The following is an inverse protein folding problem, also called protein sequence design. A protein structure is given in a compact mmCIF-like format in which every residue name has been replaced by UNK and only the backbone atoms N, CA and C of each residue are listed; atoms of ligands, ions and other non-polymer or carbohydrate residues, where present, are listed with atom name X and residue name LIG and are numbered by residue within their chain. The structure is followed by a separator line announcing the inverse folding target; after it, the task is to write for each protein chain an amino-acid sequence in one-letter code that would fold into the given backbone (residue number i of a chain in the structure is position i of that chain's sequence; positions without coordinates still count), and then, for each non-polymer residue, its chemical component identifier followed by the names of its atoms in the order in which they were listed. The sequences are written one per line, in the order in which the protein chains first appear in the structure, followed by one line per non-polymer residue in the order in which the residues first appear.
data_IF_681120613385
#
_entry.id   IF_681120613385
#
_cell.length_a   1.000
_cell.length_b   1.000
_cell.length_c   1.000
_cell.angle_alpha   90.00
_cell.angle_beta   90.00
_cell.angle_gamma   90.00
#
_symmetry.space_group_name_H-M   'P 1'
#
loop_
_entity.id
_entity.type
_entity.pdbx_description
1 polymer ?
#
# COMPACT_ATOMS: atom_id res chain seq x y z
N UNK A 1 4.94 25.31 -36.60
CA UNK A 1 4.03 25.54 -35.99
C UNK A 1 3.74 25.08 -34.24
N UNK A 2 3.67 25.44 -33.22
CA UNK A 2 3.14 25.47 -32.33
C UNK A 2 2.40 24.18 -31.89
N UNK A 3 2.70 22.93 -31.47
CA UNK A 3 1.51 22.07 -31.11
C UNK A 3 0.73 22.47 -29.64
N UNK A 4 -0.22 22.78 -29.52
CA UNK A 4 -0.89 23.28 -29.10
C UNK A 4 -1.88 21.79 -28.76
N UNK A 5 -2.07 21.83 -27.66
CA UNK A 5 -3.23 20.27 -26.93
C UNK A 5 -4.49 21.14 -26.03
N UNK A 6 -5.46 21.13 -26.94
CA UNK A 6 -6.63 21.07 -26.18
C UNK A 6 -7.49 20.15 -25.38
N UNK A 7 -7.75 20.47 -24.25
CA UNK A 7 -8.36 19.78 -23.06
C UNK A 7 -9.83 19.42 -23.22
N UNK A 8 -10.54 18.27 -23.38
CA UNK A 8 -12.13 18.29 -23.57
C UNK A 8 -12.99 17.75 -22.23
N UNK A 9 -11.93 17.58 -20.93
CA UNK A 9 -12.71 16.76 -20.02
C UNK A 9 -11.81 17.93 -18.93
N UNK A 10 -12.43 17.93 -17.49
CA UNK A 10 -11.66 18.10 -16.29
C UNK A 10 -10.22 17.67 -16.03
N UNK A 11 -9.33 18.18 -16.22
CA UNK A 11 -7.65 17.57 -16.25
C UNK A 11 -7.23 18.18 -15.37
N UNK A 12 -5.76 17.51 -14.78
CA UNK A 12 -4.98 17.67 -13.99
C UNK A 12 -3.46 17.80 -14.90
N UNK A 13 -2.92 19.04 -14.88
CA UNK A 13 -1.47 19.28 -15.63
C UNK A 13 -0.64 19.63 -14.63
N UNK A 14 0.59 18.61 -14.62
CA UNK A 14 1.72 19.16 -13.83
C UNK A 14 3.08 19.09 -15.17
N UNK A 15 3.58 20.72 -14.50
CA UNK A 15 4.98 21.15 -15.02
C UNK A 15 5.78 21.22 -14.27
N UNK A 16 6.84 21.36 -14.57
CA UNK A 16 8.44 21.65 -13.87
C UNK A 16 8.55 23.43 -13.91
N UNK A 17 8.29 24.12 -12.44
CA UNK A 17 8.23 25.44 -12.92
C UNK A 17 9.47 26.31 -13.40
N UNK A 18 10.44 25.42 -13.52
CA UNK A 18 11.29 25.77 -14.59
C UNK A 18 11.44 25.23 -15.92
N UNK A 19 10.78 24.67 -16.47
CA UNK A 19 10.40 24.20 -17.65
C UNK A 19 11.00 22.92 -18.16
N UNK A 20 12.03 22.45 -17.29
CA UNK A 20 12.90 21.43 -17.61
C UNK A 20 12.61 20.13 -17.69
N UNK A 21 11.48 19.56 -17.80
CA UNK A 21 10.36 18.61 -17.91
C UNK A 21 9.50 18.59 -18.52
N UNK A 22 9.57 17.67 -19.19
CA UNK A 22 8.06 17.56 -20.14
C UNK A 22 6.81 17.77 -19.32
N UNK A 23 5.84 18.90 -19.41
CA UNK A 23 4.64 18.48 -18.61
C UNK A 23 3.86 17.25 -19.40
N UNK A 24 3.05 16.86 -17.81
CA UNK A 24 2.06 15.58 -17.96
C UNK A 24 1.02 15.85 -17.63
N UNK A 25 -0.18 15.74 -18.17
CA UNK A 25 -2.07 15.36 -17.79
C UNK A 25 -2.44 14.27 -17.84
N UNK A 26 -3.61 14.44 -17.13
CA UNK A 26 -4.70 13.46 -16.97
C UNK A 26 -5.74 14.06 -17.23
N UNK A 27 -6.38 13.50 -18.14
CA UNK A 27 -7.99 13.98 -17.95
C UNK A 27 -8.89 13.05 -17.66
N UNK A 28 -10.10 13.39 -16.86
CA UNK A 28 -10.76 12.62 -16.27
C UNK A 28 -12.40 12.41 -16.79
N UNK A 29 -12.75 11.56 -17.49
CA UNK A 29 -13.79 11.30 -17.80
C UNK A 29 -14.88 11.24 -16.90
N UNK A 30 -14.32 10.35 -15.42
CA UNK A 30 -15.15 10.28 -14.55
C UNK A 30 -13.82 10.83 -12.95
N UNK A 31 -13.85 11.74 -12.62
CA UNK A 31 -13.11 12.59 -11.91
C UNK A 31 -13.59 11.30 -10.84
N UNK A 32 -12.01 11.28 -9.89
CA UNK A 32 -12.42 10.68 -8.25
C UNK A 32 -13.62 10.93 -7.46
N UNK A 33 -14.26 10.28 -7.28
CA UNK A 33 -15.25 10.70 -6.07
C UNK A 33 -15.13 9.80 -5.06
N UNK A 34 -15.38 10.14 -3.31
CA UNK A 34 -15.53 9.71 -2.10
C UNK A 34 -16.38 9.33 -1.84
N UNK A 35 -16.67 7.89 -1.55
CA UNK A 35 -17.53 6.41 -1.33
C UNK A 35 -17.58 6.71 -0.12
N UNK A 36 -18.33 7.58 0.64
CA UNK A 36 -18.63 7.70 2.54
C UNK A 36 -19.27 6.53 3.44
N UNK A 37 -19.92 6.10 2.41
CA UNK A 37 -20.87 4.42 2.30
C UNK A 37 -19.92 3.02 1.96
N UNK A 38 -18.55 3.30 1.95
CA UNK A 38 -17.90 1.95 1.58
C UNK A 38 -17.66 1.41 2.88
N UNK A 39 -17.78 -0.22 2.25
CA UNK A 39 -18.02 -1.27 3.19
C UNK A 39 -15.93 -0.87 4.15
N UNK A 40 -16.02 -1.36 5.01
CA UNK A 40 -14.79 -1.04 6.15
C UNK A 40 -13.61 -2.23 5.26
N UNK A 41 -12.39 -1.50 5.25
CA UNK A 41 -11.13 -1.86 4.25
C UNK A 41 -11.20 -2.45 2.87
N UNK A 42 -12.16 -1.21 2.39
CA UNK A 42 -12.29 -0.98 0.82
C UNK A 42 -11.64 0.10 0.44
N UNK A 43 -11.34 0.39 -0.84
CA UNK A 43 -11.03 1.80 -1.50
C UNK A 43 -12.13 2.54 -1.31
N UNK A 44 -12.24 3.88 -0.77
CA UNK A 44 -13.25 4.93 -0.86
C UNK A 44 -13.97 5.14 -2.20
N UNK A 45 -12.76 5.31 -3.28
CA UNK A 45 -12.73 5.77 -4.42
C UNK A 45 -13.30 4.80 -5.41
N UNK A 46 -13.57 3.33 -4.92
CA UNK A 46 -13.97 2.40 -5.87
C UNK A 46 -14.96 2.06 -5.53
N UNK A 47 -16.20 2.18 -6.70
CA UNK A 47 -17.22 2.16 -6.83
C UNK A 47 -17.78 0.06 -6.60
N UNK A 48 -18.55 -0.34 -5.12
CA UNK A 48 -19.22 -1.17 -5.44
C UNK A 48 -18.04 -2.55 -5.56
N UNK A 49 -17.19 -2.64 -5.16
CA UNK A 49 -16.12 -3.84 -5.63
C UNK A 49 -16.16 -4.15 -4.12
N UNK A 50 -16.78 -5.43 -4.20
CA UNK A 50 -16.31 -6.51 -3.19
C UNK A 50 -15.03 -7.10 -3.47
N UNK A 51 -14.27 -7.26 -2.68
CA UNK A 51 -13.02 -8.42 -2.84
C UNK A 51 -13.47 -9.79 -3.37
N UNK A 52 -13.67 -9.83 -4.80
CA UNK A 52 -13.40 -11.15 -5.41
C UNK A 52 -11.56 -11.84 -5.36
N UNK A 53 -11.97 -12.71 -4.09
CA UNK A 53 -10.86 -13.66 -3.94
C UNK A 53 -10.61 -14.50 -5.39
N UNK A 54 -9.68 -14.07 -6.36
CA UNK A 54 -9.86 -14.22 -8.07
C UNK A 54 -9.00 -15.12 -7.42
N UNK A 55 -9.79 -16.71 -8.37
CA UNK A 55 -8.97 -17.81 -8.50
C UNK A 55 -7.62 -16.84 -9.01
N UNK A 56 -6.18 -17.34 -9.07
CA UNK A 56 -5.08 -16.70 -9.71
C UNK A 56 -5.04 -17.44 -11.25
N UNK A 57 -5.73 -17.31 -12.01
CA UNK A 57 -4.86 -17.64 -13.45
C UNK A 57 -3.58 -16.94 -13.64
N UNK A 58 -2.78 -17.97 -13.99
CA UNK A 58 -1.52 -17.49 -14.10
C UNK A 58 -0.90 -16.60 -15.39
N UNK A 59 -1.23 -15.39 -15.26
CA UNK A 59 -1.21 -14.28 -16.28
C UNK A 59 0.16 -13.93 -15.97
N UNK A 60 0.95 -13.79 -17.50
CA UNK A 60 2.00 -13.25 -17.38
C UNK A 60 2.48 -12.00 -17.01
N UNK A 61 3.70 -11.85 -16.40
CA UNK A 61 4.15 -10.76 -15.19
C UNK A 61 5.04 -10.30 -16.46
N UNK A 62 4.79 -9.03 -17.08
CA UNK A 62 5.51 -8.20 -18.02
C UNK A 62 6.45 -7.11 -17.11
N UNK A 63 7.58 -6.80 -17.37
CA UNK A 63 8.02 -5.69 -16.50
C UNK A 63 9.78 -5.34 -16.78
N UNK A 64 10.27 -4.69 -16.24
CA UNK A 64 11.94 -4.21 -16.55
C UNK A 64 12.77 -4.77 -15.45
N UNK A 65 13.95 -5.83 -16.07
CA UNK A 65 14.55 -6.03 -15.39
C UNK A 65 15.82 -4.99 -14.94
N UNK A 66 16.36 -4.76 -13.82
CA UNK A 66 17.37 -3.85 -13.05
C UNK A 66 18.64 -4.35 -13.62
N UNK A 67 18.46 -5.56 -13.51
CA UNK A 67 20.12 -6.30 -13.21
C UNK A 67 20.30 -6.52 -14.96
N UNK A 68 19.70 -6.81 -15.60
CA UNK A 68 19.53 -7.18 -17.03
C UNK A 68 19.39 -5.64 -18.05
N UNK A 69 18.99 -4.59 -17.43
CA UNK A 69 18.47 -3.45 -18.12
C UNK A 69 17.76 -3.74 -19.15
N UNK A 70 17.02 -4.45 -19.38
CA UNK A 70 15.70 -5.07 -20.58
C UNK A 70 13.81 -5.49 -20.10
N UNK A 71 13.52 -5.06 -20.96
CA UNK A 71 12.04 -5.19 -20.78
C UNK A 71 11.83 -6.76 -21.06
N UNK A 72 10.95 -7.46 -20.29
CA UNK A 72 10.38 -8.99 -20.36
C UNK A 72 9.10 -9.29 -20.28
N UNK A 73 8.52 -9.73 -21.04
CA UNK A 73 7.47 -10.37 -21.18
C UNK A 73 6.59 -11.13 -19.91
N UNK A 74 8.09 -11.79 -19.81
CA UNK A 74 7.05 -12.91 -18.75
C UNK A 74 8.66 -12.93 -17.44
N UNK A 75 7.99 -12.23 -16.06
CA UNK A 75 8.93 -12.87 -15.03
C UNK A 75 9.31 -14.18 -15.11
N UNK A 76 8.63 -15.49 -14.71
CA UNK A 76 9.51 -16.58 -14.84
C UNK A 76 10.57 -17.20 -16.02
N UNK A 77 9.74 -16.77 -16.83
CA UNK A 77 10.95 -16.64 -18.52
C UNK A 77 12.35 -16.47 -18.36
N UNK A 78 12.17 -14.95 -17.80
CA UNK A 78 13.37 -13.97 -17.82
C UNK A 78 14.40 -14.54 -16.66
N UNK A 79 13.89 -14.83 -15.37
CA UNK A 79 14.46 -15.27 -14.42
C UNK A 79 15.61 -16.71 -15.15
N UNK A 80 15.23 -17.21 -15.67
CA UNK A 80 15.73 -18.94 -15.80
C UNK A 80 16.40 -17.99 -17.64
N UNK A 81 16.64 -16.99 -17.79
CA UNK A 81 17.71 -16.66 -19.12
C UNK A 81 19.00 -16.55 -18.83
N UNK A 82 20.11 -16.93 -19.47
CA UNK A 82 21.12 -17.08 -19.08
C UNK A 82 21.59 -15.83 -18.50
N UNK A 83 21.62 -14.60 -19.35
CA UNK A 83 22.36 -13.33 -18.70
C UNK A 83 21.94 -13.20 -16.92
N UNK A 84 20.35 -12.98 -16.56
CA UNK A 84 20.22 -12.83 -15.57
C UNK A 84 20.59 -14.26 -14.48
N UNK A 85 21.03 -15.20 -14.82
CA UNK A 85 21.37 -16.69 -14.40
C UNK A 85 22.61 -16.16 -14.16
N UNK A 86 23.46 -15.99 -14.96
CA UNK A 86 24.95 -15.50 -14.34
C UNK A 86 24.90 -14.43 -13.84
N UNK A 87 24.81 -13.45 -13.50
CA UNK A 87 24.49 -12.47 -12.82
C UNK A 87 24.08 -12.90 -11.34
N UNK A 88 22.94 -13.44 -11.05
CA UNK A 88 22.38 -14.60 -10.02
C UNK A 88 23.87 -15.48 -9.29
N UNK A 89 24.30 -15.95 -10.06
CA UNK A 89 25.24 -16.93 -9.43
C UNK A 89 26.51 -16.54 -9.14
N UNK A 90 27.04 -14.77 -9.59
CA UNK A 90 27.96 -14.09 -9.25
C UNK A 90 28.00 -13.61 -7.73
N UNK A 91 28.51 -14.52 -6.65
CA UNK A 91 28.46 -13.75 -4.94
C UNK A 91 28.95 -12.41 -5.52
N UNK A 92 29.86 -11.82 -6.39
CA UNK A 92 30.27 -10.69 -6.12
C UNK A 92 29.62 -9.48 -6.52
N UNK A 93 28.35 -9.81 -7.04
CA UNK A 93 27.10 -8.86 -7.12
C UNK A 93 26.34 -8.56 -5.75
N UNK A 94 26.61 -9.63 -4.39
CA UNK A 94 25.53 -9.18 -3.95
C UNK A 94 26.35 -9.25 -2.42
N UNK A 95 27.75 -9.00 -2.96
CA UNK A 95 28.44 -8.67 -1.38
C UNK A 95 28.04 -6.86 -0.46
N UNK A 96 27.45 -6.07 -1.10
CA UNK A 96 26.49 -5.31 -0.73
C UNK A 96 25.44 -5.48 0.13
N UNK A 97 24.99 -6.63 -0.22
CA UNK A 97 23.44 -7.52 0.72
C UNK A 97 24.17 -7.87 1.45
N UNK A 98 24.88 -8.79 1.25
CA UNK A 98 26.10 -9.64 2.22
C UNK A 98 25.98 -8.85 3.41
N UNK A 99 26.87 -7.85 3.19
CA UNK A 99 27.40 -7.01 4.20
C UNK A 99 26.26 -6.13 5.07
N UNK A 100 24.65 -6.11 4.43
CA UNK A 100 23.56 -5.50 4.92
C UNK A 100 23.48 -6.57 6.42
N UNK A 101 22.90 -8.00 5.81
CA UNK A 101 22.55 -8.48 6.37
C UNK A 101 23.71 -9.19 7.61
N UNK A 102 24.27 -9.21 7.64
CA UNK A 102 25.43 -9.73 8.26
C UNK A 102 25.50 -8.71 9.69
N UNK A 103 24.53 -7.57 9.55
CA UNK A 103 24.47 -6.05 10.43
C UNK A 103 23.60 -6.84 11.49
N UNK A 104 22.73 -7.92 11.38
CA UNK A 104 21.13 -8.32 11.84
C UNK A 104 21.77 -9.56 12.28
N UNK A 105 22.54 -10.27 11.91
CA UNK A 105 22.90 -11.90 12.43
C UNK A 105 23.29 -12.39 14.08
N UNK A 106 22.80 -11.55 15.11
CA UNK A 106 23.11 -12.14 16.43
C UNK A 106 22.06 -11.99 17.34
N UNK A 107 20.83 -12.26 16.87
CA UNK A 107 20.29 -13.02 17.79
C UNK A 107 19.21 -13.67 17.35
N UNK A 108 19.65 -15.13 17.02
CA UNK A 108 19.18 -16.39 16.66
C UNK A 108 18.75 -17.02 18.05
N UNK A 109 17.48 -16.74 18.69
CA UNK A 109 16.89 -17.57 19.35
C UNK A 109 16.41 -19.13 19.17
N UNK A 110 16.64 -20.28 19.35
CA UNK A 110 15.97 -21.55 18.92
C UNK A 110 14.63 -21.64 19.29
N UNK A 111 13.68 -20.57 19.87
CA UNK A 111 11.99 -21.10 19.54
C UNK A 111 11.62 -19.14 19.24
N UNK A 112 11.75 -18.72 18.19
CA UNK A 112 10.57 -17.98 18.00
C UNK A 112 10.12 -18.20 16.46
N UNK A 113 9.07 -19.04 15.73
CA UNK A 113 8.43 -18.65 14.99
C UNK A 113 7.72 -17.51 15.29
N UNK A 114 7.89 -16.69 14.39
CA UNK A 114 7.35 -15.38 14.60
C UNK A 114 6.07 -15.22 14.14
N UNK A 115 4.73 -15.54 14.47
CA UNK A 115 3.52 -15.63 14.30
C UNK A 115 3.32 -13.97 13.72
N UNK A 116 3.53 -13.90 12.42
CA UNK A 116 3.15 -12.26 12.37
C UNK A 116 1.69 -11.53 12.90
N UNK A 117 1.77 -10.46 14.17
CA UNK A 117 1.12 -9.61 14.62
C UNK A 117 -0.53 -9.84 13.70
N UNK A 118 -0.05 -9.61 12.38
CA UNK A 118 -1.25 -9.17 11.28
C UNK A 118 -2.08 -11.09 11.13
N UNK A 119 -1.71 -11.92 11.50
CA UNK A 119 -2.20 -13.44 11.12
C UNK A 119 -3.29 -13.65 11.90
N UNK A 120 -3.71 -12.57 13.10
CA UNK A 120 -4.82 -12.90 14.04
C UNK A 120 -5.66 -11.67 13.34
N UNK A 121 -5.49 -10.55 12.13
CA UNK A 121 -6.46 -10.26 11.50
C UNK A 121 -7.41 -10.21 10.21
N UNK A 122 -6.14 -11.40 9.63
CA UNK A 122 -5.97 -11.83 8.23
C UNK A 122 -7.65 -12.60 8.57
N UNK A 123 -8.93 -12.31 7.41
CA UNK A 123 -9.51 -13.08 6.86
C UNK A 123 -10.47 -14.23 7.02
N UNK A 124 -10.31 -14.91 7.86
CA UNK A 124 -10.78 -15.95 8.68
C UNK A 124 -11.92 -15.82 9.75
N UNK A 125 -12.39 -14.63 9.83
CA UNK A 125 -13.41 -14.02 10.73
C UNK A 125 -14.19 -14.60 10.68
N UNK A 126 -14.84 -15.35 10.68
CA UNK A 126 -16.37 -15.95 10.93
C UNK A 126 -17.14 -15.07 11.85
N UNK A 127 -17.65 -14.36 11.35
CA UNK A 127 -18.77 -13.20 12.63
C UNK A 127 -19.74 -13.84 12.62
N UNK A 128 -19.36 -14.60 13.66
CA UNK A 128 -20.55 -15.12 14.61
C UNK A 128 -21.13 -14.60 15.64
N UNK A 129 -21.73 -13.37 15.70
CA UNK A 129 -23.20 -13.46 16.53
C UNK A 129 -22.77 -12.72 18.15
N UNK A 130 -23.63 -11.68 18.20
CA UNK A 130 -24.23 -11.23 19.21
C UNK A 130 -23.12 -11.07 20.89
N UNK A 131 -23.76 -9.69 21.28
CA UNK A 131 -23.37 -9.10 22.17
C UNK A 131 -21.52 -8.92 22.83
N UNK A 132 -21.60 -7.48 22.76
CA UNK A 132 -20.29 -6.71 23.00
C UNK A 132 -19.74 -5.56 22.33
N UNK A 133 -20.05 -4.42 22.07
CA UNK A 133 -20.28 -3.43 21.45
C UNK A 133 -19.42 -2.47 21.80
N UNK A 134 -18.43 -2.33 21.96
CA UNK A 134 -17.97 -1.17 22.44
C UNK A 134 -16.37 -0.92 22.93
N UNK A 135 -15.73 -1.94 23.38
CA UNK A 135 -14.27 -2.73 23.27
C UNK A 135 -13.42 -3.26 21.94
N UNK A 136 -14.56 -3.40 20.89
CA UNK A 136 -14.00 -4.02 19.47
C UNK A 136 -13.52 -2.34 18.92
N UNK A 137 -14.69 -1.80 18.98
CA UNK A 137 -14.47 0.01 18.33
C UNK A 137 -12.91 0.51 18.93
N UNK A 138 -12.73 0.79 20.15
CA UNK A 138 -11.66 1.55 21.16
C UNK A 138 -10.37 0.95 20.41
N UNK A 139 -10.52 -0.90 20.59
CA UNK A 139 -9.25 -1.73 20.02
C UNK A 139 -8.57 -0.94 18.26
N UNK A 140 -9.98 -0.96 17.61
CA UNK A 140 -9.30 -0.63 16.16
C UNK A 140 -9.29 0.69 15.91
N UNK A 141 -9.54 1.98 16.86
CA UNK A 141 -8.76 3.47 17.29
C UNK A 141 -7.43 3.23 17.81
N UNK A 142 -7.31 2.33 18.97
CA UNK A 142 -5.71 2.05 19.61
C UNK A 142 -4.87 1.53 18.33
N UNK A 143 -5.16 0.94 17.68
CA UNK A 143 -4.05 0.41 16.58
C UNK A 143 -3.98 1.57 15.66
N UNK A 144 -4.40 2.64 15.15
CA UNK A 144 -4.76 3.86 14.95
C UNK A 144 -3.46 4.46 15.38
N UNK A 145 -3.69 4.79 16.92
CA UNK A 145 -2.13 5.82 17.39
C UNK A 145 -1.52 5.03 17.34
N UNK A 146 -0.76 3.92 17.75
CA UNK A 146 0.31 3.14 17.83
C UNK A 146 1.09 3.46 16.76
N UNK A 147 0.72 3.61 15.62
CA UNK A 147 1.13 4.34 14.30
C UNK A 147 2.50 5.74 14.33
N UNK A 148 2.08 6.55 15.37
CA UNK A 148 2.95 7.93 15.48
C UNK A 148 2.99 7.82 16.65
N UNK A 149 4.52 7.13 17.13
CA UNK A 149 5.05 7.99 18.04
C UNK A 149 5.86 8.92 18.11
N UNK A 150 5.36 9.93 17.78
CA UNK A 150 5.97 11.20 18.98
C UNK A 150 5.13 11.08 20.31
N UNK A 151 6.36 11.46 21.27
CA UNK A 151 6.34 11.49 22.96
C UNK A 151 4.99 11.69 23.59
N UNK A 152 4.71 11.62 24.09
CA UNK A 152 4.23 11.87 25.63
C UNK A 152 3.54 13.04 26.05
N UNK A 153 2.54 13.29 25.10
CA UNK A 153 1.31 14.83 25.90
C UNK A 153 0.37 14.09 26.36
N UNK A 154 0.03 14.05 27.07
CA UNK A 154 -1.21 14.25 27.94
C UNK A 154 -1.99 15.19 27.00
N UNK A 155 -2.62 14.43 26.35
CA UNK A 155 -3.74 15.51 25.66
C UNK A 155 -5.10 15.39 26.27
N UNK A 156 -5.40 17.06 27.30
CA UNK A 156 -6.98 16.26 27.64
C UNK A 156 -8.10 15.76 26.53
N UNK A 157 -8.34 14.55 26.42
CA UNK A 157 -9.54 15.16 25.72
C UNK A 157 -10.95 14.69 25.94
N UNK A 158 -11.29 15.82 25.11
CA UNK A 158 -12.56 16.07 24.90
C UNK A 158 -13.67 15.10 24.72
N UNK A 159 -14.41 14.48 25.34
CA UNK A 159 -15.28 13.85 24.78
C UNK A 159 -16.29 14.04 23.50
N UNK A 160 -16.40 13.54 22.38
CA UNK A 160 -16.97 14.05 21.34
C UNK A 160 -18.62 14.32 21.66
N UNK A 161 -18.99 13.87 22.50
CA UNK A 161 -20.72 13.85 23.17
C UNK A 161 -20.99 14.72 23.65
N UNK A 162 -19.62 15.66 24.24
CA UNK A 162 -20.12 17.10 24.70
C UNK A 162 -20.23 18.29 23.28
N UNK A 163 -19.58 18.25 21.85
CA UNK A 163 -19.11 18.77 21.01
C UNK A 163 -20.77 18.65 20.24
N UNK A 164 -21.20 17.47 19.70
CA UNK A 164 -22.76 17.68 19.61
C UNK A 164 -23.57 18.35 20.15
N UNK A 165 -23.30 18.12 21.48
CA UNK A 165 -24.69 18.42 22.54
C UNK A 165 -24.90 20.22 22.92
N UNK A 166 -24.01 20.56 22.35
CA UNK A 166 -23.75 22.30 21.93
C UNK A 166 -24.37 22.87 20.87
N UNK A 167 -24.95 22.20 20.16
CA UNK A 167 -25.56 22.83 19.01
C UNK A 167 -26.75 22.89 19.17
N UNK A 168 -27.57 22.33 20.35
CA UNK A 168 -29.19 22.05 20.63
C UNK A 168 -29.20 23.69 21.34
N UNK A 169 -29.33 24.49 21.25
CA UNK A 169 -30.58 26.12 21.96
C UNK A 169 -29.94 26.70 21.15
#
# INVERSE_FOLDING_TARGET
MKNYKIFKSPYILIGDVKDRHQPFYKEYTKPPRLFLNSPQLCCPFQENKRFKAGLSKKTKKPGFCEICYTKYADYNTHVLEYEHREFAKDKANFVGIDLFISRFEEEESPYTKAISPLSKITSSMNYFDSHGSELTYENILNISKVSTDNEDVEAEYVNITHFMNCNSN
#
